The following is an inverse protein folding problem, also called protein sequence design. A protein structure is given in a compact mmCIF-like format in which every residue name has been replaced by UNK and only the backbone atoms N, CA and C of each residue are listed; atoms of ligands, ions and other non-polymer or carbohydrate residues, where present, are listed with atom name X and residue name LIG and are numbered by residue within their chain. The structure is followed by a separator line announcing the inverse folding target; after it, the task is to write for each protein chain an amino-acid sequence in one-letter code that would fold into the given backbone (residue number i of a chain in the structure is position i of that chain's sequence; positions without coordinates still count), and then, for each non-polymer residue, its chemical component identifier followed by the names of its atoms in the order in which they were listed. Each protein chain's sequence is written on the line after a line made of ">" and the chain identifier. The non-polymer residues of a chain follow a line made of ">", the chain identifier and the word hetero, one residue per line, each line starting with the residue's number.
data_IF_125296033597
#
_entry.id   IF_125296033597
#
_cell.length_a   1.000
_cell.length_b   1.000
_cell.length_c   1.000
_cell.angle_alpha   90.00
_cell.angle_beta   90.00
_cell.angle_gamma   90.00
#
_symmetry.space_group_name_H-M   'P 1'
#
loop_
_entity.id
_entity.type
_entity.pdbx_description
1 polymer ?
#
# COMPACT_ATOMS: atom_id res chain seq x y z
N UNK A 1 21.02 34.42 44.73
CA UNK A 1 20.46 35.10 43.39
C UNK A 1 21.58 34.50 42.25
N UNK A 2 22.77 34.40 42.35
CA UNK A 2 23.84 33.65 41.83
C UNK A 2 22.94 32.20 41.76
N UNK A 3 22.95 31.40 42.30
CA UNK A 3 22.52 30.24 42.36
C UNK A 3 21.34 29.99 41.97
N UNK A 4 20.44 30.80 42.41
CA UNK A 4 19.14 30.70 41.65
C UNK A 4 19.24 31.01 40.11
N UNK A 5 19.94 31.84 39.40
CA UNK A 5 20.07 31.93 37.94
C UNK A 5 20.57 30.95 37.69
N UNK A 6 22.02 30.00 38.06
CA UNK A 6 22.73 28.77 37.68
C UNK A 6 21.77 27.62 37.71
N UNK A 7 21.01 27.51 38.48
CA UNK A 7 19.67 26.80 38.56
C UNK A 7 19.05 26.77 37.42
N UNK A 8 18.56 28.07 37.49
CA UNK A 8 17.33 28.27 36.15
C UNK A 8 17.85 27.79 34.66
N UNK A 9 19.14 28.23 34.18
CA UNK A 9 20.10 28.07 33.81
C UNK A 9 20.58 26.28 33.42
N UNK A 10 20.92 25.68 34.37
CA UNK A 10 20.69 24.20 34.33
C UNK A 10 19.32 23.81 33.70
N UNK A 11 18.20 24.06 34.42
CA UNK A 11 16.97 23.61 34.09
C UNK A 11 16.44 23.99 32.39
N UNK A 12 16.96 25.07 32.14
CA UNK A 12 16.38 25.22 31.10
C UNK A 12 17.33 24.93 29.74
N UNK A 13 18.85 24.47 30.10
CA UNK A 13 19.47 23.47 29.58
C UNK A 13 18.78 22.05 29.18
N UNK A 14 18.00 21.66 30.04
CA UNK A 14 18.02 19.87 30.49
C UNK A 14 16.52 20.21 29.40
N UNK A 15 15.64 21.19 29.94
CA UNK A 15 14.25 21.03 29.21
C UNK A 15 14.67 21.29 27.67
N UNK A 16 15.28 22.08 27.42
CA UNK A 16 15.89 21.86 25.51
C UNK A 16 16.21 20.96 25.47
N UNK A 17 17.38 20.45 26.26
CA UNK A 17 18.13 18.73 25.72
C UNK A 17 16.70 17.69 25.47
N UNK A 18 15.55 17.57 26.54
CA UNK A 18 14.74 16.68 26.66
C UNK A 18 13.26 17.11 25.67
N UNK A 19 13.26 18.34 25.11
CA UNK A 19 12.76 18.70 23.81
C UNK A 19 13.05 18.38 22.70
N UNK A 20 14.92 18.86 22.46
CA UNK A 20 14.96 18.15 21.37
C UNK A 20 15.31 16.74 21.17
N UNK A 21 15.49 15.93 21.92
CA UNK A 21 15.45 14.60 22.51
C UNK A 21 13.79 13.79 21.99
N UNK A 22 12.90 14.15 22.68
CA UNK A 22 11.46 14.46 21.84
C UNK A 22 11.04 14.88 20.68
N UNK A 23 11.72 15.71 20.40
CA UNK A 23 11.22 16.34 18.90
C UNK A 23 12.15 14.60 17.40
N UNK A 24 13.25 14.57 18.10
CA UNK A 24 13.82 13.61 17.05
C UNK A 24 13.41 12.12 17.37
N UNK A 25 12.94 12.02 18.69
CA UNK A 25 12.00 10.41 18.57
C UNK A 25 10.54 10.56 17.73
N UNK A 26 9.78 11.87 18.14
CA UNK A 26 8.66 11.78 17.44
C UNK A 26 9.04 12.12 15.49
N UNK A 27 9.97 12.31 15.40
CA UNK A 27 10.49 12.52 13.85
C UNK A 27 10.94 10.38 13.43
N UNK A 28 11.34 10.10 13.89
CA UNK A 28 11.85 8.73 13.96
C UNK A 28 10.84 7.93 13.79
N UNK A 29 9.81 7.81 15.01
CA UNK A 29 8.61 7.04 14.80
C UNK A 29 7.23 7.69 13.89
N UNK A 30 7.21 8.85 13.33
CA UNK A 30 6.74 9.08 12.34
C UNK A 30 7.09 8.73 10.70
N UNK A 31 8.49 8.47 10.61
CA UNK A 31 9.24 7.92 9.42
C UNK A 31 8.69 6.70 9.38
N UNK A 32 8.73 5.73 10.48
CA UNK A 32 8.47 4.57 10.48
C UNK A 32 7.32 4.07 10.54
N UNK A 33 6.39 5.10 10.96
CA UNK A 33 4.49 5.00 10.76
C UNK A 33 4.38 5.46 9.39
N UNK A 34 5.43 6.36 8.67
CA UNK A 34 5.19 6.36 7.43
C UNK A 34 5.43 5.19 6.17
N UNK A 35 6.47 4.56 6.46
CA UNK A 35 6.86 3.68 6.08
C UNK A 35 5.83 2.44 6.02
N UNK A 36 5.45 2.23 7.15
CA UNK A 36 4.73 1.14 7.65
C UNK A 36 3.21 1.45 6.37
N UNK A 37 2.72 2.51 6.75
CA UNK A 37 1.66 3.05 5.82
C UNK A 37 1.74 2.72 4.12
N UNK A 38 3.00 3.39 4.13
CA UNK A 38 3.40 2.79 2.48
C UNK A 38 3.17 1.45 1.99
N UNK A 39 3.78 0.79 3.00
CA UNK A 39 3.82 -0.70 2.34
C UNK A 39 2.63 -1.13 2.93
N UNK A 40 1.45 -0.56 3.55
CA UNK A 40 0.57 -1.71 3.68
C UNK A 40 -0.56 -1.41 2.86
N UNK A 41 -0.27 0.01 2.14
CA UNK A 41 -0.83 1.09 1.06
C UNK A 41 -0.75 -0.08 -0.05
N UNK A 42 0.54 -0.10 -0.36
CA UNK A 42 0.96 -0.97 -1.41
C UNK A 42 0.38 -2.17 -1.75
N UNK A 43 0.55 -2.88 -0.48
CA UNK A 43 0.12 -4.49 -0.47
C UNK A 43 -1.58 -4.58 -0.35
N UNK A 44 -2.21 -3.36 0.00
CA UNK A 44 -3.23 -3.52 0.33
C UNK A 44 -3.90 -3.51 -1.25
N UNK A 45 -3.44 -2.50 -2.37
CA UNK A 45 -3.82 -2.16 -3.56
C UNK A 45 -3.37 -3.30 -4.33
N UNK A 46 -2.25 -4.41 -3.90
CA UNK A 46 -2.06 -5.41 -5.13
C UNK A 46 -3.13 -6.46 -4.30
N UNK A 47 -3.77 -6.60 -3.35
CA UNK A 47 -4.52 -7.33 -2.86
C UNK A 47 -5.47 -6.94 -3.44
N UNK A 48 -6.20 -5.82 -3.66
CA UNK A 48 -7.22 -5.57 -4.60
C UNK A 48 -7.40 -5.89 -6.07
N UNK A 49 -6.53 -5.61 -6.45
CA UNK A 49 -5.81 -5.93 -8.19
C UNK A 49 -5.91 -6.89 -8.29
N UNK A 50 -5.53 -8.07 -7.14
CA UNK A 50 -5.28 -9.28 -6.98
C UNK A 50 -7.11 -9.80 -7.25
N UNK A 51 -7.70 -9.21 -6.68
CA UNK A 51 -8.99 -9.76 -6.55
C UNK A 51 -10.03 -9.27 -7.86
N UNK A 52 -9.68 -8.17 -8.14
CA UNK A 52 -10.79 -7.62 -9.20
C UNK A 52 -10.01 -8.24 -10.77
N UNK A 53 -8.93 -8.85 -10.79
CA UNK A 53 -8.53 -9.56 -11.73
C UNK A 53 -8.60 -10.99 -11.18
N UNK A 54 -8.95 -11.18 -10.01
CA UNK A 54 -9.55 -13.04 -10.48
C UNK A 54 -11.53 -12.67 -10.71
N UNK A 55 -11.95 -11.90 -10.36
CA UNK A 55 -13.42 -11.26 -10.49
C UNK A 55 -13.52 -11.32 -12.04
N UNK A 56 -12.90 -10.52 -13.01
CA UNK A 56 -13.10 -10.75 -14.04
C UNK A 56 -12.35 -11.59 -14.91
N UNK A 57 -11.49 -12.80 -14.33
CA UNK A 57 -11.28 -13.67 -14.68
C UNK A 57 -12.55 -14.71 -14.39
N UNK A 58 -13.01 -14.54 -13.63
CA UNK A 58 -14.63 -15.26 -13.52
C UNK A 58 -15.66 -15.01 -14.40
N UNK A 59 -15.37 -13.99 -14.23
CA UNK A 59 -16.60 -13.05 -15.51
C UNK A 59 -16.91 -13.60 -16.67
N UNK A 60 -15.21 -13.11 -16.97
CA UNK A 60 -14.78 -14.28 -18.68
C UNK A 60 -15.39 -15.15 -18.77
N UNK A 61 -14.73 -16.45 -17.74
CA UNK A 61 -15.31 -17.80 -17.83
C UNK A 61 -16.44 -18.03 -17.67
N UNK A 62 -17.56 -17.50 -16.85
CA UNK A 62 -18.87 -17.73 -16.67
C UNK A 62 -19.35 -17.38 -18.02
N UNK A 63 -18.84 -16.04 -18.90
CA UNK A 63 -19.45 -16.02 -20.48
C UNK A 63 -19.63 -16.29 -21.07
N UNK A 64 -17.96 -17.38 -21.13
CA UNK A 64 -18.02 -18.35 -22.53
C UNK A 64 -18.46 -19.49 -21.96
N UNK A 65 -18.60 -19.84 -20.53
CA UNK A 65 -19.08 -21.17 -20.50
C UNK A 65 -20.66 -21.27 -20.36
N UNK A 66 -21.45 -20.31 -19.88
CA UNK A 66 -23.08 -20.30 -19.85
C UNK A 66 -23.51 -20.28 -21.55
N UNK A 67 -22.53 -19.16 -22.30
CA UNK A 67 -23.49 -19.24 -23.53
C UNK A 67 -22.91 -19.92 -24.99
N UNK A 68 -21.79 -20.75 -24.40
CA UNK A 68 -20.86 -21.30 -25.56
C UNK A 68 -20.14 -22.48 -25.16
N UNK A 69 -20.60 -23.53 -25.29
CA UNK A 69 -19.88 -24.74 -24.80
C UNK A 69 -18.42 -24.90 -25.31
N UNK A 70 -17.03 -25.68 -24.86
CA UNK A 70 -15.92 -25.85 -25.51
C UNK A 70 -15.80 -26.13 -26.90
N UNK A 71 -16.16 -26.49 -27.39
CA UNK A 71 -16.35 -27.01 -28.49
C UNK A 71 -17.14 -25.09 -29.42
N UNK A 72 -17.88 -24.98 -29.43
CA UNK A 72 -18.22 -23.61 -29.28
C UNK A 72 -17.25 -22.21 -29.41
N UNK A 73 -16.72 -22.04 -28.90
CA UNK A 73 -15.04 -21.65 -28.51
C UNK A 73 -13.98 -21.81 -29.12
N UNK A 74 -14.23 -23.04 -29.88
CA UNK A 74 -13.21 -23.81 -30.71
C UNK A 74 -13.48 -23.26 -31.68
N UNK A 75 -14.39 -23.25 -32.23
CA UNK A 75 -14.85 -23.15 -33.53
C UNK A 75 -15.06 -21.56 -33.64
N UNK A 76 -15.09 -20.55 -32.81
CA UNK A 76 -15.08 -19.20 -32.62
C UNK A 76 -13.48 -19.20 -32.95
N UNK A 77 -12.54 -19.68 -32.04
CA UNK A 77 -11.20 -19.21 -32.52
C UNK A 77 -10.39 -19.71 -33.88
N UNK A 78 -11.43 -20.93 -34.01
CA UNK A 78 -10.93 -21.15 -35.70
C UNK A 78 -11.38 -20.34 -37.01
N UNK A 79 -12.76 -19.92 -36.54
CA UNK A 79 -13.19 -19.13 -37.52
C UNK A 79 -12.24 -17.73 -37.72
N UNK A 80 -11.93 -17.18 -36.61
CA UNK A 80 -10.93 -15.60 -36.55
C UNK A 80 -9.79 -16.28 -36.77
N UNK A 81 -8.96 -17.30 -36.73
CA UNK A 81 -7.91 -17.34 -37.05
C UNK A 81 -8.13 -17.46 -38.79
N UNK A 82 -8.89 -18.40 -39.23
CA UNK A 82 -9.14 -18.24 -40.90
C UNK A 82 -9.32 -16.91 -41.55
N UNK A 83 -9.95 -15.94 -40.67
CA UNK A 83 -10.42 -14.39 -41.32
C UNK A 83 -8.93 -14.05 -41.09
N UNK A 84 -8.03 -13.92 -40.34
CA UNK A 84 -6.93 -13.26 -40.34
C UNK A 84 -5.84 -14.16 -41.22
N UNK A 85 -5.94 -15.25 -41.74
CA UNK A 85 -5.18 -15.84 -42.75
C UNK A 85 -5.15 -15.18 -44.15
#
# INVERSE_FOLDING_TARGET
>A
LKEAKAKAGVEYEKILADAKKQAGQMLDDAKKEGLFVKEKSIKDAETEITRLAALAASKIVAQTSGEKSDYGIYEEFLKKAGEEA
#
